data_IF_730100141746
#
_entry.id   IF_730100141746
#
_cell.length_a   1.000
_cell.length_b   1.000
_cell.length_c   1.000
_cell.angle_alpha   90.00
_cell.angle_beta   90.00
_cell.angle_gamma   90.00
#
_symmetry.space_group_name_H-M   'P 1'
#
loop_
_entity.id
_entity.type
_entity.pdbx_description
1 polymer ?
2 non-polymer ?
3 non-polymer ?
4 water ?
#
# COMPACT_ATOMS: atom_id res chain seq x y z
N UNK A 5 -20.17 -29.48 18.43
CA UNK A 5 -20.59 -29.33 19.85
C UNK A 5 -19.69 -30.10 20.84
N UNK A 6 -18.90 -31.05 20.36
CA UNK A 6 -18.03 -31.78 21.30
C UNK A 6 -17.05 -30.84 21.97
N UNK A 7 -16.32 -30.05 21.17
CA UNK A 7 -15.38 -29.10 21.73
C UNK A 7 -16.18 -27.86 22.13
N UNK A 8 -15.85 -27.23 23.26
CA UNK A 8 -16.58 -26.04 23.68
C UNK A 8 -16.25 -24.83 22.81
N UNK A 9 -17.12 -23.82 22.82
CA UNK A 9 -16.84 -22.60 22.08
C UNK A 9 -15.82 -21.97 23.01
N UNK A 10 -14.66 -21.63 22.48
CA UNK A 10 -13.63 -21.08 23.35
C UNK A 10 -12.83 -19.95 22.70
N UNK A 11 -12.47 -18.95 23.49
CA UNK A 11 -11.68 -17.84 22.98
C UNK A 11 -10.31 -18.28 22.48
N UNK A 12 -9.92 -17.80 21.30
CA UNK A 12 -8.62 -18.13 20.73
C UNK A 12 -7.57 -17.28 21.44
N UNK A 13 -6.48 -17.89 21.91
CA UNK A 13 -5.43 -17.13 22.61
C UNK A 13 -4.91 -16.03 21.68
N UNK A 14 -4.27 -14.99 22.23
CA UNK A 14 -3.76 -13.88 21.44
C UNK A 14 -2.93 -14.24 20.20
N UNK A 15 -1.88 -15.02 20.39
CA UNK A 15 -1.03 -15.37 19.26
C UNK A 15 -1.80 -16.12 18.19
N UNK A 16 -2.50 -17.17 18.58
CA UNK A 16 -3.28 -17.95 17.62
C UNK A 16 -4.30 -17.08 16.89
N UNK A 17 -5.03 -16.26 17.63
CA UNK A 17 -6.04 -15.38 17.05
C UNK A 17 -5.39 -14.49 15.99
N UNK A 18 -4.21 -13.96 16.30
CA UNK A 18 -3.50 -13.09 15.36
C UNK A 18 -2.99 -13.84 14.12
N UNK A 19 -2.57 -15.09 14.31
CA UNK A 19 -2.06 -15.89 13.20
C UNK A 19 -3.21 -16.19 12.22
N UNK A 20 -4.39 -16.45 12.77
CA UNK A 20 -5.56 -16.70 11.95
C UNK A 20 -5.84 -15.42 11.15
N UNK A 21 -5.74 -14.27 11.82
CA UNK A 21 -5.97 -12.99 11.17
C UNK A 21 -4.93 -12.81 10.06
N UNK A 22 -3.68 -13.13 10.40
CA UNK A 22 -2.55 -13.02 9.48
C UNK A 22 -2.81 -13.78 8.18
N UNK A 23 -3.67 -14.78 8.23
CA UNK A 23 -3.97 -15.54 7.05
C UNK A 23 -4.57 -14.68 5.96
N UNK A 24 -5.26 -13.62 6.36
CA UNK A 24 -5.91 -12.71 5.41
C UNK A 24 -5.08 -11.45 5.15
N UNK A 25 -4.48 -10.92 6.20
CA UNK A 25 -3.68 -9.71 6.07
C UNK A 25 -2.30 -9.98 5.48
N UNK A 26 -1.71 -11.12 5.81
CA UNK A 26 -0.38 -11.46 5.33
C UNK A 26 -0.39 -12.54 4.24
N UNK A 27 -0.65 -12.14 3.00
CA UNK A 27 -0.68 -13.06 1.88
C UNK A 27 0.73 -13.59 1.53
N UNK A 28 1.69 -12.69 1.51
CA UNK A 28 3.07 -13.03 1.17
C UNK A 28 3.95 -11.86 1.60
N UNK A 29 5.27 -11.97 1.40
CA UNK A 29 6.16 -10.87 1.78
C UNK A 29 5.70 -9.51 1.28
N UNK A 30 5.17 -9.46 0.05
CA UNK A 30 4.69 -8.21 -0.51
C UNK A 30 3.62 -7.58 0.36
N UNK A 31 2.81 -8.40 1.04
CA UNK A 31 1.74 -7.89 1.91
C UNK A 31 2.32 -7.13 3.08
N UNK A 32 3.38 -7.67 3.66
CA UNK A 32 4.05 -7.04 4.78
C UNK A 32 4.61 -5.69 4.37
N UNK A 33 5.23 -5.64 3.19
CA UNK A 33 5.80 -4.40 2.71
C UNK A 33 4.70 -3.35 2.55
N UNK A 34 3.58 -3.76 1.95
CA UNK A 34 2.45 -2.87 1.74
C UNK A 34 1.95 -2.27 3.04
N UNK A 35 1.66 -3.12 4.01
CA UNK A 35 1.16 -2.63 5.31
C UNK A 35 2.12 -1.65 5.98
N UNK A 36 3.40 -2.02 6.05
CA UNK A 36 4.40 -1.16 6.69
C UNK A 36 4.64 0.17 5.97
N UNK A 37 4.76 0.12 4.64
CA UNK A 37 4.97 1.35 3.87
C UNK A 37 3.75 2.26 4.01
N UNK A 38 2.55 1.68 4.03
CA UNK A 38 1.37 2.51 4.19
C UNK A 38 1.35 3.15 5.59
N UNK A 39 1.88 2.47 6.59
CA UNK A 39 1.94 3.06 7.93
C UNK A 39 2.90 4.25 7.93
N UNK A 40 4.00 4.12 7.21
CA UNK A 40 4.98 5.19 7.14
C UNK A 40 4.35 6.42 6.49
N UNK A 41 3.51 6.16 5.48
CA UNK A 41 2.83 7.22 4.76
C UNK A 41 1.86 7.94 5.69
N UNK A 42 1.09 7.17 6.44
CA UNK A 42 0.14 7.74 7.38
C UNK A 42 0.85 8.55 8.44
N UNK A 43 2.06 8.11 8.80
CA UNK A 43 2.83 8.81 9.81
C UNK A 43 3.48 10.09 9.26
N UNK A 44 3.13 10.44 8.03
CA UNK A 44 3.67 11.65 7.41
C UNK A 44 5.12 11.60 6.95
N UNK A 45 5.63 10.41 6.63
CA UNK A 45 7.00 10.30 6.17
C UNK A 45 7.19 10.93 4.79
N UNK A 46 8.39 11.44 4.54
CA UNK A 46 8.78 12.08 3.29
C UNK A 46 9.76 11.18 2.54
N UNK A 47 10.37 10.26 3.27
CA UNK A 47 11.32 9.32 2.72
C UNK A 47 11.18 7.96 3.40
N UNK A 48 11.10 6.91 2.59
CA UNK A 48 10.97 5.56 3.11
C UNK A 48 12.04 4.69 2.46
N UNK A 49 12.82 4.00 3.29
CA UNK A 49 13.87 3.12 2.79
C UNK A 49 13.53 1.67 3.10
N UNK A 50 13.50 0.85 2.07
CA UNK A 50 13.13 -0.56 2.18
C UNK A 50 14.23 -1.56 1.82
N UNK A 51 14.62 -2.39 2.78
CA UNK A 51 15.63 -3.40 2.53
C UNK A 51 15.03 -4.78 2.59
N UNK A 52 15.23 -5.54 1.52
CA UNK A 52 14.68 -6.90 1.43
C UNK A 52 15.80 -7.92 1.31
N UNK A 53 15.59 -9.10 1.90
CA UNK A 53 16.54 -10.19 1.80
C UNK A 53 15.83 -11.48 1.44
N UNK A 54 16.28 -12.11 0.36
CA UNK A 54 15.71 -13.36 -0.13
C UNK A 54 14.22 -13.27 -0.40
N UNK A 55 13.81 -12.26 -1.15
CA UNK A 55 12.40 -12.09 -1.46
C UNK A 55 11.55 -11.73 -0.27
N UNK A 56 12.19 -11.42 0.86
CA UNK A 56 11.43 -11.05 2.04
C UNK A 56 11.14 -12.20 2.97
N UNK A 57 11.47 -13.41 2.54
CA UNK A 57 11.25 -14.60 3.35
C UNK A 57 12.26 -14.62 4.49
N UNK A 58 13.36 -13.90 4.30
CA UNK A 58 14.42 -13.84 5.30
C UNK A 58 14.37 -12.53 6.08
N UNK A 59 14.25 -11.41 5.37
CA UNK A 59 14.21 -10.12 6.06
C UNK A 59 13.52 -9.03 5.28
N UNK A 60 12.85 -8.17 6.04
CA UNK A 60 12.14 -7.02 5.50
C UNK A 60 12.38 -5.91 6.50
N UNK A 61 13.04 -4.83 6.06
CA UNK A 61 13.30 -3.69 6.92
C UNK A 61 12.82 -2.44 6.24
N UNK A 62 11.97 -1.70 6.93
CA UNK A 62 11.41 -0.48 6.40
C UNK A 62 11.62 0.64 7.42
N UNK A 63 12.31 1.69 6.99
CA UNK A 63 12.59 2.82 7.84
C UNK A 63 11.96 4.07 7.23
N UNK A 64 11.35 4.90 8.07
CA UNK A 64 10.74 6.11 7.59
C UNK A 64 11.15 7.29 8.45
N UNK A 65 10.89 8.49 7.96
CA UNK A 65 11.25 9.69 8.69
C UNK A 65 9.95 10.35 9.14
N UNK A 66 8.96 9.50 9.41
CA UNK A 66 7.66 9.94 9.89
C UNK A 66 7.76 10.47 11.32
N UNK A 67 6.61 10.76 11.93
CA UNK A 67 6.59 11.33 13.28
C UNK A 67 6.90 10.37 14.42
N UNK A 68 7.06 9.09 14.11
CA UNK A 68 7.39 8.10 15.13
C UNK A 68 6.28 7.67 16.08
N UNK A 69 6.62 6.76 16.99
CA UNK A 69 5.68 6.24 17.99
C UNK A 69 6.18 6.45 19.42
N UNK A 70 5.36 7.11 20.22
CA UNK A 70 5.66 7.42 21.62
C UNK A 70 5.96 6.14 22.39
N UNK A 71 6.93 6.19 23.30
CA UNK A 71 7.31 5.04 24.10
C UNK A 71 6.12 4.28 24.70
N UNK A 72 5.23 5.03 25.34
CA UNK A 72 4.07 4.44 26.01
C UNK A 72 2.98 3.95 25.06
N UNK A 73 3.22 4.00 23.76
CA UNK A 73 2.23 3.51 22.81
C UNK A 73 2.79 2.41 21.91
N UNK A 74 4.05 2.04 22.14
CA UNK A 74 4.68 1.00 21.33
C UNK A 74 3.94 -0.33 21.44
N UNK A 75 3.62 -0.73 22.67
CA UNK A 75 2.90 -1.97 22.92
C UNK A 75 1.52 -1.88 22.30
N UNK A 76 0.90 -0.71 22.37
CA UNK A 76 -0.42 -0.52 21.79
C UNK A 76 -0.37 -0.69 20.27
N UNK A 77 0.74 -0.31 19.66
CA UNK A 77 0.89 -0.43 18.21
C UNK A 77 0.97 -1.90 17.81
N UNK A 78 1.45 -2.74 18.72
CA UNK A 78 1.55 -4.17 18.44
C UNK A 78 0.28 -4.88 18.90
N UNK A 79 -0.65 -4.14 19.49
CA UNK A 79 -1.89 -4.72 19.99
C UNK A 79 -2.94 -4.85 18.91
N UNK A 80 -3.92 -5.70 19.17
CA UNK A 80 -5.00 -5.93 18.23
C UNK A 80 -6.09 -4.88 18.41
N UNK A 81 -6.80 -4.55 17.33
CA UNK A 81 -7.90 -3.59 17.37
C UNK A 81 -7.54 -2.27 18.06
N UNK A 82 -6.33 -1.78 17.84
CA UNK A 82 -5.92 -0.52 18.47
C UNK A 82 -5.30 0.37 17.40
N UNK A 83 -5.88 1.55 17.22
CA UNK A 83 -5.43 2.47 16.22
C UNK A 83 -5.51 3.91 16.69
N UNK A 84 -4.78 4.79 15.99
CA UNK A 84 -4.77 6.21 16.28
C UNK A 84 -5.46 6.93 15.13
N UNK A 85 -5.96 6.16 14.16
CA UNK A 85 -6.57 6.74 12.97
C UNK A 85 -8.08 7.00 12.97
N UNK A 86 -8.82 6.26 13.80
CA UNK A 86 -10.25 6.49 13.92
C UNK A 86 -10.62 6.20 15.36
N UNK A 87 -11.63 6.88 15.88
CA UNK A 87 -12.09 6.66 17.26
C UNK A 87 -13.59 6.44 17.28
N UNK A 88 -14.22 6.56 16.12
CA UNK A 88 -15.66 6.38 16.03
C UNK A 88 -16.06 6.05 14.61
N UNK A 89 -17.36 5.85 14.42
CA UNK A 89 -17.91 5.53 13.13
C UNK A 89 -17.78 6.71 12.14
N UNK A 90 -17.94 7.94 12.62
CA UNK A 90 -17.81 9.12 11.74
C UNK A 90 -16.45 9.15 11.08
N UNK A 91 -15.42 8.97 11.89
CA UNK A 91 -14.04 8.99 11.41
C UNK A 91 -13.86 8.00 10.27
N UNK A 92 -14.48 6.84 10.40
CA UNK A 92 -14.34 5.78 9.41
C UNK A 92 -15.00 6.17 8.09
N UNK A 93 -16.23 6.65 8.16
CA UNK A 93 -17.00 7.05 6.99
C UNK A 93 -16.33 8.15 6.16
N UNK A 94 -15.42 8.91 6.76
CA UNK A 94 -14.72 9.97 6.03
C UNK A 94 -13.23 9.93 6.35
N UNK A 95 -12.68 8.73 6.39
CA UNK A 95 -11.27 8.56 6.72
C UNK A 95 -10.26 9.34 5.88
N UNK A 96 -9.18 9.75 6.55
CA UNK A 96 -8.11 10.53 5.95
C UNK A 96 -6.87 9.68 5.69
N UNK A 97 -6.65 8.67 6.54
CA UNK A 97 -5.48 7.82 6.39
C UNK A 97 -5.76 6.52 5.65
N UNK A 98 -4.70 5.76 5.42
CA UNK A 98 -4.83 4.48 4.74
C UNK A 98 -5.27 3.41 5.73
N UNK A 99 -4.73 3.46 6.95
CA UNK A 99 -5.09 2.46 7.96
C UNK A 99 -6.25 2.90 8.83
N UNK A 100 -6.72 1.97 9.67
CA UNK A 100 -7.82 2.25 10.59
C UNK A 100 -8.30 1.01 11.34
N UNK A 101 -7.92 -0.17 10.87
CA UNK A 101 -8.35 -1.41 11.52
C UNK A 101 -7.51 -1.72 12.76
N UNK A 102 -6.29 -1.21 12.78
CA UNK A 102 -5.41 -1.44 13.93
C UNK A 102 -5.02 -2.89 14.14
N UNK A 103 -5.03 -3.67 13.06
CA UNK A 103 -4.70 -5.09 13.09
C UNK A 103 -3.38 -5.54 12.43
N UNK A 104 -2.93 -4.80 11.42
CA UNK A 104 -1.74 -5.18 10.67
C UNK A 104 -0.48 -5.56 11.46
N UNK A 105 0.04 -4.66 12.29
CA UNK A 105 1.24 -5.03 13.01
C UNK A 105 1.04 -6.23 13.94
N UNK A 106 -0.07 -6.27 14.65
CA UNK A 106 -0.36 -7.39 15.55
C UNK A 106 -0.32 -8.72 14.79
N UNK A 107 -0.99 -8.77 13.65
CA UNK A 107 -1.04 -9.95 12.80
C UNK A 107 0.36 -10.36 12.33
N UNK A 108 1.09 -9.40 11.77
CA UNK A 108 2.42 -9.68 11.26
C UNK A 108 3.36 -10.19 12.36
N UNK A 109 3.30 -9.54 13.52
CA UNK A 109 4.16 -9.94 14.62
C UNK A 109 3.92 -11.40 15.05
N UNK A 110 2.69 -11.89 14.89
CA UNK A 110 2.34 -13.27 15.29
C UNK A 110 2.90 -14.35 14.35
N UNK A 111 3.33 -13.95 13.16
CA UNK A 111 3.86 -14.91 12.19
C UNK A 111 5.27 -14.56 11.69
N UNK A 112 6.05 -13.91 12.54
CA UNK A 112 7.42 -13.54 12.18
C UNK A 112 8.09 -13.02 13.43
N UNK A 113 9.35 -12.61 13.27
CA UNK A 113 10.08 -12.01 14.37
C UNK A 113 10.07 -10.53 13.99
N UNK A 114 9.11 -9.80 14.53
CA UNK A 114 8.97 -8.37 14.24
C UNK A 114 9.49 -7.48 15.37
N UNK A 115 10.37 -6.56 15.01
CA UNK A 115 10.93 -5.61 15.98
C UNK A 115 10.50 -4.20 15.57
N UNK A 116 9.95 -3.45 16.50
CA UNK A 116 9.50 -2.09 16.24
C UNK A 116 10.41 -1.11 16.97
N UNK A 117 11.12 -0.27 16.23
CA UNK A 117 12.01 0.72 16.84
C UNK A 117 11.51 2.10 16.45
N UNK A 118 11.42 3.03 17.40
CA UNK A 118 10.91 4.35 17.05
C UNK A 118 11.24 5.43 18.08
N UNK A 119 11.23 6.68 17.63
CA UNK A 119 11.48 7.83 18.50
C UNK A 119 10.68 9.02 17.98
N UNK A 120 9.99 9.74 18.88
CA UNK A 120 9.24 10.93 18.47
C UNK A 120 10.12 12.16 18.70
N UNK A 121 9.76 13.30 18.12
CA UNK A 121 10.54 14.52 18.25
C UNK A 121 10.72 14.98 19.69
N UNK A 122 9.71 14.74 20.53
CA UNK A 122 9.77 15.13 21.94
C UNK A 122 10.62 14.21 22.81
N UNK A 123 11.00 13.05 22.28
CA UNK A 123 11.81 12.12 23.07
C UNK A 123 13.29 12.20 22.76
N UNK A 124 14.11 12.20 23.81
CA UNK A 124 15.55 12.21 23.62
C UNK A 124 15.97 10.76 23.40
N UNK A 125 15.23 9.85 24.03
CA UNK A 125 15.53 8.43 23.92
C UNK A 125 14.68 7.71 22.89
N UNK A 126 15.28 6.71 22.25
CA UNK A 126 14.59 5.90 21.26
C UNK A 126 14.28 4.59 21.97
N UNK A 127 13.27 3.87 21.50
CA UNK A 127 12.90 2.60 22.11
C UNK A 127 12.58 1.57 21.06
N UNK A 128 12.69 0.31 21.45
CA UNK A 128 12.45 -0.84 20.61
C UNK A 128 11.44 -1.75 21.30
N UNK A 129 10.53 -2.36 20.53
CA UNK A 129 9.53 -3.26 21.09
C UNK A 129 9.21 -4.47 20.22
N UNK A 130 8.74 -5.53 20.85
CA UNK A 130 8.34 -6.77 20.16
C UNK A 130 7.53 -7.64 21.09
N UNK A 131 6.61 -8.42 20.53
CA UNK A 131 5.76 -9.31 21.31
C UNK A 131 6.27 -10.75 21.24
N UNK A 132 5.90 -11.55 22.25
CA UNK A 132 6.29 -12.95 22.32
C UNK A 132 5.29 -13.81 23.09
N UNK A 133 5.33 -15.11 22.83
CA UNK A 133 4.47 -16.05 23.52
C UNK A 133 3.01 -16.05 23.13
N UNK A 134 2.32 -17.12 23.53
CA UNK A 134 0.89 -17.28 23.23
C UNK A 134 0.04 -16.08 23.59
N UNK A 135 0.53 -15.25 24.52
CA UNK A 135 -0.21 -14.08 24.94
C UNK A 135 0.26 -12.80 24.26
N UNK A 136 1.30 -12.90 23.46
CA UNK A 136 1.86 -11.75 22.75
C UNK A 136 2.31 -10.66 23.72
N UNK A 137 3.01 -11.04 24.78
CA UNK A 137 3.49 -10.07 25.75
C UNK A 137 4.56 -9.21 25.08
N UNK A 138 4.53 -7.91 25.33
CA UNK A 138 5.47 -7.00 24.71
C UNK A 138 6.65 -6.55 25.59
N UNK A 139 7.83 -6.58 24.99
CA UNK A 139 9.03 -6.14 25.69
C UNK A 139 9.43 -4.80 25.07
N UNK A 140 9.68 -3.80 25.92
CA UNK A 140 10.11 -2.48 25.49
C UNK A 140 11.49 -2.23 26.10
N UNK A 141 12.46 -1.88 25.28
CA UNK A 141 13.80 -1.65 25.80
C UNK A 141 14.46 -0.51 25.05
N UNK A 142 15.53 0.06 25.61
CA UNK A 142 16.28 1.16 24.99
C UNK A 142 16.79 0.82 23.60
N UNK A 143 16.96 1.85 22.78
CA UNK A 143 17.44 1.69 21.42
C UNK A 143 17.99 3.03 20.94
N UNK A 144 18.54 3.04 19.73
CA UNK A 144 19.08 4.24 19.13
C UNK A 144 18.31 4.44 17.84
N UNK A 145 17.85 5.65 17.57
CA UNK A 145 17.09 5.88 16.37
C UNK A 145 16.71 7.35 16.22
N UNK A 146 16.76 7.85 14.98
CA UNK A 146 16.40 9.25 14.73
C UNK A 146 14.87 9.38 14.79
N UNK A 147 14.36 10.60 14.67
CA UNK A 147 12.91 10.79 14.69
C UNK A 147 12.33 9.96 13.54
N UNK A 148 11.41 9.06 13.87
CA UNK A 148 10.85 8.24 12.83
C UNK A 148 10.71 6.81 13.32
N UNK A 149 10.55 5.89 12.38
CA UNK A 149 10.35 4.51 12.76
C UNK A 149 10.97 3.52 11.80
N UNK A 150 11.32 2.36 12.34
CA UNK A 150 11.87 1.26 11.57
C UNK A 150 11.17 -0.02 12.00
N UNK A 151 10.63 -0.75 11.03
CA UNK A 151 10.01 -2.04 11.34
C UNK A 151 10.97 -3.07 10.77
N UNK A 152 11.21 -4.12 11.53
CA UNK A 152 12.10 -5.18 11.09
C UNK A 152 11.32 -6.49 11.20
N UNK A 153 11.09 -7.12 10.06
CA UNK A 153 10.35 -8.39 10.00
C UNK A 153 11.27 -9.51 9.50
N UNK A 154 11.60 -10.43 10.40
CA UNK A 154 12.48 -11.54 10.09
C UNK A 154 11.81 -12.90 10.12
N UNK A 155 12.33 -13.83 9.31
CA UNK A 155 11.82 -15.19 9.26
C UNK A 155 10.31 -15.31 9.21
N UNK A 156 9.72 -14.72 8.18
CA UNK A 156 8.28 -14.70 7.97
C UNK A 156 7.76 -16.14 7.85
N UNK A 157 6.71 -16.45 8.62
CA UNK A 157 6.08 -17.76 8.61
C UNK A 157 6.90 -18.85 9.31
N UNK A 158 7.90 -18.46 10.08
CA UNK A 158 8.75 -19.44 10.77
C UNK A 158 7.95 -20.29 11.75
N UNK A 159 6.89 -19.71 12.33
CA UNK A 159 6.07 -20.43 13.29
C UNK A 159 4.71 -20.85 12.72
N UNK A 160 4.61 -20.82 11.39
CA UNK A 160 3.40 -21.26 10.68
C UNK A 160 3.89 -21.98 9.40
N UNK A 161 4.36 -23.24 9.56
CA UNK A 161 4.89 -24.12 8.52
C UNK A 161 3.97 -24.39 7.32
N UNK A 162 2.69 -24.57 7.60
CA UNK A 162 1.73 -24.85 6.52
C UNK A 162 1.77 -23.72 5.50
N UNK A 163 2.04 -22.50 5.97
CA UNK A 163 2.09 -21.35 5.07
C UNK A 163 3.43 -21.17 4.40
N UNK A 164 4.50 -21.46 5.13
CA UNK A 164 5.84 -21.30 4.60
C UNK A 164 6.04 -22.11 3.32
N UNK A 165 5.33 -23.23 3.22
CA UNK A 165 5.44 -24.11 2.06
C UNK A 165 4.94 -23.45 0.77
N UNK A 166 4.09 -22.43 0.93
CA UNK A 166 3.52 -21.72 -0.21
C UNK A 166 4.38 -20.59 -0.76
N UNK A 167 5.47 -20.27 -0.07
CA UNK A 167 6.36 -19.22 -0.54
C UNK A 167 7.02 -19.61 -1.86
N UNK A 168 6.93 -18.74 -2.86
CA UNK A 168 7.53 -19.02 -4.16
C UNK A 168 9.02 -18.70 -4.12
N UNK A 169 9.64 -18.67 -5.30
CA UNK A 169 11.06 -18.36 -5.38
C UNK A 169 11.35 -16.93 -4.94
N UNK A 170 12.57 -16.72 -4.44
CA UNK A 170 13.03 -15.41 -4.00
C UNK A 170 12.73 -14.39 -5.10
N UNK A 171 13.02 -14.78 -6.33
CA UNK A 171 12.82 -13.94 -7.50
C UNK A 171 11.35 -13.54 -7.63
N UNK A 172 10.46 -14.52 -7.54
CA UNK A 172 9.03 -14.27 -7.65
C UNK A 172 8.48 -13.40 -6.52
N UNK A 173 8.88 -13.69 -5.29
CA UNK A 173 8.41 -12.92 -4.14
C UNK A 173 8.92 -11.49 -4.17
N UNK A 174 10.18 -11.30 -4.56
CA UNK A 174 10.70 -9.94 -4.61
C UNK A 174 9.95 -9.15 -5.66
N UNK A 175 9.66 -9.81 -6.78
CA UNK A 175 8.94 -9.16 -7.86
C UNK A 175 7.59 -8.63 -7.39
N UNK A 176 6.87 -9.40 -6.56
CA UNK A 176 5.59 -8.91 -6.06
C UNK A 176 5.84 -7.69 -5.20
N UNK A 177 6.96 -7.71 -4.47
CA UNK A 177 7.33 -6.57 -3.62
C UNK A 177 7.62 -5.36 -4.51
N UNK A 178 8.36 -5.58 -5.59
CA UNK A 178 8.71 -4.50 -6.50
C UNK A 178 7.42 -3.89 -7.07
N UNK A 179 6.47 -4.75 -7.44
CA UNK A 179 5.20 -4.31 -7.97
C UNK A 179 4.41 -3.47 -6.96
N UNK A 180 4.42 -3.92 -5.70
CA UNK A 180 3.73 -3.22 -4.62
C UNK A 180 4.28 -1.80 -4.43
N UNK A 181 5.60 -1.69 -4.38
CA UNK A 181 6.26 -0.41 -4.22
C UNK A 181 5.90 0.48 -5.41
N UNK A 182 5.85 -0.14 -6.59
CA UNK A 182 5.51 0.54 -7.83
C UNK A 182 4.16 1.26 -7.66
N UNK A 183 3.17 0.52 -7.17
CA UNK A 183 1.82 1.06 -6.98
C UNK A 183 1.76 2.16 -5.93
N UNK A 184 2.56 2.03 -4.88
CA UNK A 184 2.58 3.02 -3.82
C UNK A 184 3.33 4.28 -4.26
N UNK A 185 4.43 4.11 -4.99
CA UNK A 185 5.21 5.24 -5.45
C UNK A 185 4.37 6.14 -6.37
N UNK A 186 3.50 5.53 -7.17
CA UNK A 186 2.65 6.30 -8.07
C UNK A 186 1.55 7.06 -7.32
N UNK A 187 1.17 6.53 -6.17
CA UNK A 187 0.14 7.15 -5.36
C UNK A 187 0.65 8.40 -4.67
N UNK A 188 1.94 8.41 -4.32
CA UNK A 188 2.54 9.53 -3.62
C UNK A 188 3.85 10.03 -4.25
N UNK A 189 3.74 10.94 -5.21
CA UNK A 189 4.92 11.48 -5.88
C UNK A 189 5.82 12.29 -4.97
N UNK A 190 5.23 12.82 -3.89
CA UNK A 190 5.93 13.65 -2.93
C UNK A 190 6.76 12.88 -1.91
N UNK A 191 6.77 11.56 -2.01
CA UNK A 191 7.53 10.74 -1.07
C UNK A 191 8.67 9.97 -1.73
N UNK A 192 9.88 10.14 -1.20
CA UNK A 192 11.03 9.44 -1.72
C UNK A 192 10.96 8.00 -1.24
N UNK A 193 11.08 7.06 -2.17
CA UNK A 193 11.04 5.65 -1.81
C UNK A 193 12.23 4.89 -2.40
N UNK A 194 13.03 4.29 -1.53
CA UNK A 194 14.20 3.52 -1.96
C UNK A 194 13.97 2.04 -1.65
N UNK A 195 14.23 1.18 -2.62
CA UNK A 195 14.06 -0.26 -2.46
C UNK A 195 15.33 -1.03 -2.81
N UNK A 196 15.77 -1.86 -1.88
CA UNK A 196 16.97 -2.67 -2.06
C UNK A 196 16.72 -4.15 -1.82
N UNK A 197 17.47 -4.99 -2.54
CA UNK A 197 17.33 -6.43 -2.37
C UNK A 197 18.70 -7.04 -2.20
N UNK A 198 18.85 -7.88 -1.19
CA UNK A 198 20.10 -8.53 -0.89
C UNK A 198 21.30 -7.58 -0.92
N UNK A 199 21.17 -6.47 -0.21
CA UNK A 199 22.27 -5.51 -0.12
C UNK A 199 22.53 -4.67 -1.35
N UNK A 200 21.76 -4.89 -2.42
CA UNK A 200 21.96 -4.12 -3.63
C UNK A 200 20.72 -3.29 -3.95
N UNK A 201 20.95 -2.04 -4.36
CA UNK A 201 19.85 -1.14 -4.68
C UNK A 201 19.15 -1.56 -5.97
N UNK A 202 17.83 -1.65 -5.90
CA UNK A 202 17.02 -2.04 -7.06
C UNK A 202 16.37 -0.79 -7.63
N UNK A 203 15.99 0.12 -6.76
CA UNK A 203 15.38 1.35 -7.22
C UNK A 203 15.23 2.44 -6.18
N UNK A 204 15.02 3.64 -6.68
CA UNK A 204 14.88 4.80 -5.82
C UNK A 204 14.15 5.90 -6.54
N UNK A 205 12.92 6.16 -6.10
CA UNK A 205 12.07 7.16 -6.70
C UNK A 205 12.15 8.47 -5.93
N UNK A 206 12.77 9.48 -6.53
CA UNK A 206 12.89 10.78 -5.87
C UNK A 206 11.53 11.46 -5.75
N UNK A 207 11.30 12.09 -4.60
CA UNK A 207 10.06 12.81 -4.34
C UNK A 207 10.08 14.03 -5.24
N UNK A 208 8.91 14.39 -5.73
CA UNK A 208 8.77 15.57 -6.57
C UNK A 208 8.39 16.77 -5.71
N UNK A 209 9.20 17.83 -5.74
CA UNK A 209 8.92 19.04 -4.97
C UNK A 209 7.55 19.62 -5.36
N UNK A 210 7.08 20.60 -4.60
CA UNK A 210 5.78 21.22 -4.86
C UNK A 210 5.73 21.71 -6.31
N UNK A 211 4.83 21.13 -7.09
CA UNK A 211 4.70 21.54 -8.49
C UNK A 211 5.82 21.12 -9.41
N UNK A 212 6.79 20.37 -8.88
CA UNK A 212 7.90 19.92 -9.70
C UNK A 212 7.42 19.07 -10.86
N UNK A 213 8.32 18.73 -11.78
CA UNK A 213 7.97 17.94 -12.94
C UNK A 213 7.74 16.48 -12.52
N UNK A 214 6.58 15.93 -12.86
CA UNK A 214 6.25 14.56 -12.51
C UNK A 214 6.71 13.54 -13.55
N UNK A 215 6.73 13.95 -14.81
CA UNK A 215 7.17 13.07 -15.89
C UNK A 215 8.40 12.26 -15.50
N UNK A 216 9.27 12.88 -14.71
CA UNK A 216 10.50 12.24 -14.26
C UNK A 216 10.19 10.97 -13.46
N UNK A 217 9.38 11.08 -12.40
CA UNK A 217 9.05 9.91 -11.60
C UNK A 217 8.20 8.90 -12.37
N UNK A 218 7.21 9.39 -13.11
CA UNK A 218 6.35 8.51 -13.90
C UNK A 218 7.22 7.60 -14.77
N UNK A 219 8.14 8.21 -15.50
CA UNK A 219 9.02 7.46 -16.36
C UNK A 219 9.89 6.48 -15.59
N UNK A 220 10.33 6.89 -14.40
CA UNK A 220 11.19 6.06 -13.57
C UNK A 220 10.45 4.85 -13.00
N UNK A 221 9.15 5.01 -12.77
CA UNK A 221 8.35 3.93 -12.23
C UNK A 221 7.77 3.05 -13.34
N UNK A 222 7.15 3.67 -14.33
CA UNK A 222 6.53 2.95 -15.42
C UNK A 222 7.38 2.69 -16.66
N UNK A 223 8.50 3.41 -16.77
CA UNK A 223 9.38 3.23 -17.93
C UNK A 223 9.21 4.34 -18.95
N UNK A 224 10.22 4.53 -19.79
CA UNK A 224 10.16 5.58 -20.82
C UNK A 224 9.11 5.24 -21.87
N UNK A 225 8.95 3.96 -22.15
CA UNK A 225 7.98 3.49 -23.14
C UNK A 225 6.59 4.06 -22.82
N UNK A 226 6.16 3.93 -21.57
CA UNK A 226 4.85 4.44 -21.18
C UNK A 226 4.86 5.97 -21.22
N UNK A 227 5.92 6.56 -20.67
CA UNK A 227 6.04 8.01 -20.62
C UNK A 227 5.83 8.69 -21.97
N UNK A 228 6.30 8.07 -23.05
CA UNK A 228 6.16 8.64 -24.38
C UNK A 228 4.73 8.63 -24.87
N UNK A 229 4.02 7.53 -24.62
CA UNK A 229 2.64 7.39 -25.04
C UNK A 229 1.65 7.96 -24.02
N UNK A 230 2.18 8.45 -22.92
CA UNK A 230 1.34 9.00 -21.84
C UNK A 230 0.55 10.25 -22.23
N UNK A 231 -0.78 10.13 -22.15
CA UNK A 231 -1.67 11.25 -22.45
C UNK A 231 -2.27 11.75 -21.13
N UNK A 232 -1.85 12.93 -20.70
CA UNK A 232 -2.34 13.51 -19.45
C UNK A 232 -3.85 13.76 -19.47
N UNK A 233 -4.47 13.68 -18.29
CA UNK A 233 -5.91 13.90 -18.17
C UNK A 233 -6.28 14.86 -17.05
N UNK A 234 -7.23 15.74 -17.36
CA UNK A 234 -7.75 16.71 -16.40
C UNK A 234 -9.25 16.77 -16.66
N UNK A 235 -10.02 16.14 -15.79
CA UNK A 235 -11.46 16.10 -15.98
C UNK A 235 -12.20 16.18 -14.65
N UNK A 236 -12.98 17.24 -14.48
CA UNK A 236 -13.74 17.45 -13.23
C UNK A 236 -15.23 17.75 -13.42
N UNK A 237 -15.97 17.55 -12.33
CA UNK A 237 -17.41 17.78 -12.30
C UNK A 237 -17.86 17.70 -10.84
N UNK A 238 -17.64 18.78 -10.09
CA UNK A 238 -18.02 18.78 -8.68
C UNK A 238 -16.99 18.00 -7.88
N UNK A 239 -17.45 17.08 -7.04
CA UNK A 239 -16.53 16.27 -6.24
C UNK A 239 -15.71 15.31 -7.09
N UNK A 240 -16.21 15.00 -8.28
CA UNK A 240 -15.49 14.07 -9.15
C UNK A 240 -14.45 14.74 -10.04
N UNK A 241 -13.20 14.30 -9.89
CA UNK A 241 -12.10 14.83 -10.68
C UNK A 241 -11.21 13.65 -11.08
N UNK A 242 -10.90 13.56 -12.36
CA UNK A 242 -10.05 12.50 -12.85
C UNK A 242 -8.73 13.07 -13.36
N UNK A 243 -7.63 12.48 -12.93
CA UNK A 243 -6.31 12.93 -13.34
C UNK A 243 -5.41 11.75 -13.65
N UNK A 244 -4.25 12.05 -14.24
CA UNK A 244 -3.33 10.98 -14.56
C UNK A 244 -2.95 10.91 -16.04
N UNK A 245 -2.59 9.71 -16.49
CA UNK A 245 -2.16 9.48 -17.85
C UNK A 245 -2.78 8.24 -18.45
N UNK A 246 -3.10 8.31 -19.74
CA UNK A 246 -3.65 7.18 -20.47
C UNK A 246 -2.82 7.03 -21.73
N UNK A 247 -2.32 5.81 -21.96
CA UNK A 247 -1.51 5.55 -23.14
C UNK A 247 -2.40 5.46 -24.37
N UNK A 248 -1.90 5.98 -25.48
CA UNK A 248 -2.63 5.93 -26.74
C UNK A 248 -2.95 4.46 -27.03
N UNK A 249 -4.25 4.10 -27.13
CA UNK A 249 -4.66 2.72 -27.38
C UNK A 249 -4.04 2.12 -28.64
N UNK A 250 -3.89 2.96 -29.66
CA UNK A 250 -3.31 2.53 -30.93
C UNK A 250 -1.84 2.17 -30.79
N UNK A 251 -1.17 2.75 -29.79
CA UNK A 251 0.24 2.48 -29.58
C UNK A 251 0.49 1.78 -28.24
N UNK A 252 -0.49 1.00 -27.81
CA UNK A 252 -0.37 0.28 -26.56
C UNK A 252 0.03 -1.17 -26.82
N UNK A 253 1.14 -1.59 -26.22
CA UNK A 253 1.62 -2.96 -26.37
C UNK A 253 1.24 -3.73 -25.11
N UNK A 254 1.27 -5.07 -25.18
CA UNK A 254 0.91 -5.87 -24.01
C UNK A 254 1.85 -5.54 -22.84
N UNK A 255 3.09 -5.19 -23.16
CA UNK A 255 4.07 -4.83 -22.15
C UNK A 255 3.61 -3.57 -21.41
N UNK A 256 3.04 -2.63 -22.15
CA UNK A 256 2.54 -1.39 -21.57
C UNK A 256 1.24 -1.67 -20.84
N UNK A 257 0.53 -2.71 -21.30
CA UNK A 257 -0.73 -3.11 -20.70
C UNK A 257 -0.53 -3.53 -19.25
N UNK A 258 0.72 -3.75 -18.87
CA UNK A 258 1.06 -4.15 -17.49
C UNK A 258 0.81 -2.97 -16.54
N UNK A 259 0.73 -1.77 -17.12
CA UNK A 259 0.51 -0.57 -16.34
C UNK A 259 -0.98 -0.19 -16.31
N UNK A 260 -1.70 -0.74 -15.35
CA UNK A 260 -3.12 -0.43 -15.20
C UNK A 260 -3.34 -0.09 -13.73
N UNK A 261 -2.99 1.13 -13.35
CA UNK A 261 -3.13 1.56 -11.97
C UNK A 261 -4.19 2.63 -11.79
N UNK A 262 -5.14 2.36 -10.91
CA UNK A 262 -6.20 3.31 -10.60
C UNK A 262 -6.20 3.62 -9.11
N UNK A 263 -6.55 4.84 -8.76
CA UNK A 263 -6.58 5.26 -7.37
C UNK A 263 -7.81 6.07 -7.01
N UNK A 264 -8.37 5.81 -5.84
CA UNK A 264 -9.53 6.56 -5.35
C UNK A 264 -9.03 7.34 -4.14
N UNK A 265 -8.93 8.65 -4.30
CA UNK A 265 -8.44 9.52 -3.24
C UNK A 265 -7.12 9.00 -2.68
N UNK A 266 -6.17 8.74 -3.58
CA UNK A 266 -4.85 8.27 -3.20
C UNK A 266 -4.72 6.81 -2.78
N UNK A 267 -5.85 6.14 -2.59
CA UNK A 267 -5.82 4.74 -2.18
C UNK A 267 -5.77 3.82 -3.39
N UNK A 268 -4.66 3.10 -3.55
CA UNK A 268 -4.51 2.19 -4.68
C UNK A 268 -5.69 1.24 -4.73
N UNK A 269 -6.02 0.77 -5.93
CA UNK A 269 -7.16 -0.09 -6.11
C UNK A 269 -7.19 -0.78 -7.47
N UNK A 270 -8.09 -1.75 -7.60
CA UNK A 270 -8.28 -2.50 -8.83
C UNK A 270 -9.75 -2.87 -8.92
N UNK A 271 -10.55 -1.89 -9.36
CA UNK A 271 -11.99 -2.05 -9.48
C UNK A 271 -12.39 -2.25 -10.95
N UNK A 272 -13.24 -3.24 -11.19
CA UNK A 272 -13.72 -3.56 -12.53
C UNK A 272 -14.53 -2.44 -13.17
N UNK A 273 -15.30 -1.72 -12.35
CA UNK A 273 -16.11 -0.61 -12.86
C UNK A 273 -15.24 0.33 -13.67
N UNK A 274 -14.11 0.71 -13.08
CA UNK A 274 -13.18 1.63 -13.72
C UNK A 274 -12.43 1.02 -14.90
N UNK A 275 -11.89 -0.18 -14.73
CA UNK A 275 -11.16 -0.82 -15.83
C UNK A 275 -12.09 -0.98 -17.04
N UNK A 276 -13.37 -1.19 -16.77
CA UNK A 276 -14.36 -1.34 -17.84
C UNK A 276 -14.59 -0.02 -18.57
N UNK A 277 -14.90 1.02 -17.81
CA UNK A 277 -15.16 2.35 -18.38
C UNK A 277 -14.01 2.79 -19.26
N UNK A 278 -12.78 2.52 -18.83
CA UNK A 278 -11.59 2.89 -19.57
C UNK A 278 -11.50 2.12 -20.89
N UNK A 279 -11.55 0.80 -20.78
CA UNK A 279 -11.48 -0.07 -21.94
C UNK A 279 -12.62 0.24 -22.90
N UNK A 280 -13.70 0.81 -22.35
CA UNK A 280 -14.86 1.17 -23.15
C UNK A 280 -14.53 2.46 -23.91
N UNK A 281 -13.94 3.41 -23.20
CA UNK A 281 -13.56 4.68 -23.80
C UNK A 281 -12.56 4.45 -24.94
N UNK A 282 -11.70 3.46 -24.75
CA UNK A 282 -10.70 3.13 -25.78
C UNK A 282 -11.34 2.35 -26.92
N UNK A 283 -12.09 1.30 -26.59
CA UNK A 283 -12.74 0.50 -27.61
C UNK A 283 -13.64 1.37 -28.48
N UNK A 284 -14.37 2.28 -27.84
CA UNK A 284 -15.27 3.18 -28.54
C UNK A 284 -14.58 4.19 -29.46
N UNK A 285 -13.37 4.60 -29.11
CA UNK A 285 -12.64 5.55 -29.94
C UNK A 285 -11.79 4.71 -30.89
N UNK A 286 -11.01 3.80 -30.30
CA UNK A 286 -10.17 2.89 -31.07
C UNK A 286 -11.10 1.93 -31.79
N UNK A 287 -10.53 1.03 -32.58
CA UNK A 287 -11.34 0.06 -33.28
C UNK A 287 -11.62 -1.15 -32.41
N UNK A 288 -10.57 -1.93 -32.17
CA UNK A 288 -10.69 -3.14 -31.36
C UNK A 288 -10.60 -2.89 -29.85
N UNK A 289 -11.17 -3.83 -29.10
CA UNK A 289 -11.18 -3.75 -27.64
C UNK A 289 -9.86 -4.40 -27.21
N UNK A 290 -9.22 -3.83 -26.20
CA UNK A 290 -7.94 -4.37 -25.73
C UNK A 290 -7.61 -3.95 -24.31
N UNK A 291 -6.41 -4.30 -23.88
CA UNK A 291 -5.93 -3.94 -22.55
C UNK A 291 -5.21 -2.61 -22.59
N UNK A 292 -5.86 -1.53 -22.12
CA UNK A 292 -5.25 -0.19 -22.10
C UNK A 292 -4.14 -0.07 -21.06
N UNK A 293 -3.32 0.97 -21.19
CA UNK A 293 -2.24 1.23 -20.24
C UNK A 293 -2.58 2.56 -19.60
N UNK A 294 -2.57 2.62 -18.27
CA UNK A 294 -2.93 3.86 -17.62
C UNK A 294 -2.52 3.99 -16.16
N UNK A 295 -2.58 5.23 -15.68
CA UNK A 295 -2.29 5.60 -14.31
C UNK A 295 -3.27 6.72 -14.02
N UNK A 296 -4.44 6.36 -13.49
CA UNK A 296 -5.48 7.33 -13.20
C UNK A 296 -5.80 7.54 -11.73
N UNK A 297 -6.16 8.77 -11.40
CA UNK A 297 -6.49 9.16 -10.04
C UNK A 297 -7.88 9.78 -9.99
N UNK A 298 -8.79 9.11 -9.30
CA UNK A 298 -10.16 9.61 -9.14
C UNK A 298 -10.34 10.21 -7.76
N UNK A 299 -10.77 11.47 -7.72
CA UNK A 299 -11.02 12.14 -6.44
C UNK A 299 -12.54 12.18 -6.30
N UNK A 300 -13.05 11.78 -5.14
CA UNK A 300 -14.49 11.74 -4.93
C UNK A 300 -14.86 11.91 -3.47
N UNK A 301 -16.08 12.37 -3.20
CA UNK A 301 -16.56 12.54 -1.84
C UNK A 301 -16.38 11.21 -1.12
N UNK A 302 -15.56 11.20 -0.05
CA UNK A 302 -15.31 9.96 0.70
C UNK A 302 -16.59 9.27 1.17
N UNK A 303 -17.68 10.03 1.24
CA UNK A 303 -18.96 9.47 1.67
C UNK A 303 -19.70 8.77 0.55
N UNK A 304 -19.18 8.88 -0.67
CA UNK A 304 -19.82 8.24 -1.83
C UNK A 304 -19.11 6.94 -2.20
N UNK A 305 -18.14 6.52 -1.40
CA UNK A 305 -17.41 5.27 -1.67
C UNK A 305 -17.03 4.54 -0.37
N UNK A 306 -17.12 3.22 -0.39
CA UNK A 306 -16.79 2.42 0.78
C UNK A 306 -15.39 1.83 0.65
N UNK A 307 -14.49 2.24 1.55
CA UNK A 307 -13.11 1.79 1.57
C UNK A 307 -12.85 0.58 2.47
N UNK A 308 -13.85 0.19 3.25
CA UNK A 308 -13.71 -0.94 4.16
C UNK A 308 -14.36 -2.19 3.54
N UNK A 309 -13.70 -2.78 2.55
CA UNK A 309 -14.19 -3.98 1.88
C UNK A 309 -13.20 -5.12 2.04
N UNK A 310 -11.92 -4.77 1.92
CA UNK A 310 -10.77 -5.68 2.05
C UNK A 310 -10.20 -6.00 0.68
N UNK A 311 -10.77 -6.88 0.00
N UNK A 313 -5.47 -4.62 0.42
CA UNK A 313 -6.78 -4.06 0.02
C UNK A 313 -6.71 -3.31 -1.30
N UNK A 314 -7.71 -3.53 -2.15
CA UNK A 314 -7.78 -2.87 -3.46
C UNK A 314 -9.25 -2.67 -3.86
N UNK A 315 -10.14 -3.34 -3.15
CA UNK A 315 -11.57 -3.23 -3.44
C UNK A 315 -12.19 -1.99 -2.83
N UNK A 316 -13.19 -1.45 -3.52
CA UNK A 316 -13.94 -0.28 -3.07
C UNK A 316 -15.35 -0.40 -3.63
N UNK A 317 -16.28 0.37 -3.08
CA UNK A 317 -17.67 0.33 -3.52
C UNK A 317 -18.21 1.73 -3.68
N UNK A 318 -18.65 2.07 -4.89
CA UNK A 318 -19.20 3.40 -5.14
C UNK A 318 -20.70 3.42 -4.93
N UNK A 319 -21.16 4.42 -4.21
CA UNK A 319 -22.57 4.59 -3.93
C UNK A 319 -23.37 4.83 -5.21
N UNK A 320 -22.79 5.57 -6.14
CA UNK A 320 -23.45 5.86 -7.42
C UNK A 320 -22.69 5.22 -8.57
N UNK A 321 -22.59 3.90 -8.51
CA UNK A 321 -21.90 3.08 -9.51
C UNK A 321 -21.96 3.60 -10.95
N UNK A 322 -23.17 3.76 -11.47
CA UNK A 322 -23.38 4.23 -12.84
C UNK A 322 -22.77 5.59 -13.13
N UNK A 323 -23.05 6.56 -12.27
CA UNK A 323 -22.53 7.91 -12.45
C UNK A 323 -21.02 7.90 -12.62
N UNK A 324 -20.33 7.35 -11.62
CA UNK A 324 -18.87 7.26 -11.62
C UNK A 324 -18.36 6.63 -12.92
N UNK A 325 -18.86 5.46 -13.25
CA UNK A 325 -18.44 4.75 -14.47
C UNK A 325 -18.50 5.62 -15.72
N UNK A 326 -19.58 6.38 -15.88
CA UNK A 326 -19.73 7.24 -17.04
C UNK A 326 -18.77 8.43 -16.97
N UNK A 327 -18.46 8.86 -15.76
CA UNK A 327 -17.53 9.97 -15.54
C UNK A 327 -16.17 9.63 -16.12
N UNK A 328 -15.62 8.50 -15.67
CA UNK A 328 -14.32 8.04 -16.13
C UNK A 328 -14.31 7.80 -17.63
N UNK A 329 -15.37 7.19 -18.13
CA UNK A 329 -15.52 6.91 -19.55
C UNK A 329 -15.39 8.18 -20.36
N UNK A 330 -16.11 9.22 -19.97
CA UNK A 330 -16.06 10.49 -20.67
C UNK A 330 -14.67 11.11 -20.60
N UNK A 331 -14.12 11.18 -19.39
CA UNK A 331 -12.80 11.74 -19.20
C UNK A 331 -11.77 11.14 -20.15
N UNK A 332 -11.69 9.81 -20.17
CA UNK A 332 -10.74 9.12 -21.04
C UNK A 332 -11.13 9.32 -22.50
N UNK A 333 -12.39 9.06 -22.80
CA UNK A 333 -12.91 9.22 -24.15
C UNK A 333 -12.51 10.57 -24.68
N UNK A 334 -12.83 11.61 -23.92
CA UNK A 334 -12.50 12.98 -24.29
C UNK A 334 -11.05 13.15 -24.68
N UNK A 335 -10.14 12.75 -23.80
CA UNK A 335 -8.71 12.88 -24.06
C UNK A 335 -8.26 12.09 -25.29
N UNK A 336 -8.83 10.91 -25.49
CA UNK A 336 -8.48 10.08 -26.64
C UNK A 336 -8.87 10.79 -27.94
N UNK A 337 -9.45 11.98 -27.80
CA UNK A 337 -9.89 12.75 -28.95
C UNK A 337 -9.65 14.24 -28.73
N UNK A 338 -8.47 14.64 -28.62
X LIG B 1 -1.61 0.19 9.04
X LIG C 1 -3.72 0.79 11.52
X LIG C 1 -4.22 1.64 12.63
X LIG C 1 -2.86 1.54 10.60
X LIG C 1 -4.95 0.19 10.67
X LIG C 1 -1.51 -1.09 12.32
X LIG C 1 -0.83 -0.86 11.07
X LIG C 1 -1.50 -2.44 12.93
X LIG C 1 -3.00 -0.47 12.21
X LIG C 1 -0.75 -0.33 13.48
X LIG C 1 -1.13 1.01 13.59
X LIG C 1 -0.80 1.89 14.73
X LIG C 1 0.63 1.93 14.91
X LIG C 1 -1.15 3.12 13.91
X LIG C 1 -2.55 3.40 14.12
X LIG C 1 -0.15 4.15 14.38
X LIG C 1 -0.65 4.76 15.55
X LIG C 1 1.08 3.25 14.66
X LIG C 1 2.12 3.07 13.62
X LIG C 1 2.42 1.97 12.85
X LIG C 1 3.42 2.10 12.05
X LIG C 1 3.84 3.40 12.28
X LIG C 1 4.91 4.21 11.77
X LIG C 1 5.77 3.72 10.87
X LIG C 1 5.06 5.50 12.23
X LIG C 1 4.20 6.00 13.16
X LIG C 1 3.17 5.31 13.71
X LIG C 1 3.04 4.04 13.24
#
# INVERSE_FOLDING_TARGET
HHHHHHMPIQVLPPQLANQIAAGEVVERPASVVKELVENSLDAGATRIDIDIERGGAKLIRIRDNGCGIKKDELALALARHATSKIASLDDLEAIISLGFRGEALASISSVSRLTLTSRTAEQQEAWQAYAEGRDMNVTVKPAAHPVGTTLEVLDLFYNTPARRKFLRTEKTEFNHIDEIIRRIALARFDVTINLSHNGKIVRQYRAVPEGGQKERRLGAICGTAFLEQALAIEWQHGDLTLRGWVADPNHTTPALAEIQYCYVNGRMMRDRLINHAIRQACEDKLGADQQPAFVLYLEIDPHQVDVNVHPAKHEVRFHQSRLVHDFIYQGVLSVLQQQLETPLPLDDEPQPAPR
MG MG
ADP PB O1B O2B O3B PA O1A O2A O3A O5' C5' C4' O4' C3' O3' C2' O2' C1' N9 C8 N7 C5 C6 N6 N1 C2 N3 C4
#
